data_IF_593106251365
#
_entry.id   IF_593106251365
#
_cell.length_a   1.000
_cell.length_b   1.000
_cell.length_c   1.000
_cell.angle_alpha   90.00
_cell.angle_beta   90.00
_cell.angle_gamma   90.00
#
_symmetry.space_group_name_H-M   'P 1'
#
loop_
_entity.id
_entity.type
_entity.pdbx_description
1 polymer ?
#
# COMPACT_ATOMS: atom_id res chain seq x y z
N UNK A 1 -6.53 9.14 -1.16
CA UNK A 1 -5.41 9.72 -1.98
C UNK A 1 -5.71 10.58 -3.05
N UNK A 2 -5.73 9.40 -4.20
CA UNK A 2 -5.92 9.60 -5.27
C UNK A 2 -7.22 10.55 -6.02
N UNK A 3 -8.62 10.24 -5.26
CA UNK A 3 -9.96 11.05 -5.24
C UNK A 3 -9.45 12.42 -5.13
N UNK A 4 -8.73 12.84 -4.35
CA UNK A 4 -8.46 14.39 -3.56
C UNK A 4 -7.31 15.12 -4.80
N UNK A 5 -6.50 13.85 -5.12
CA UNK A 5 -5.64 14.47 -6.29
C UNK A 5 -6.27 15.17 -7.77
N UNK A 6 -7.20 13.87 -7.93
CA UNK A 6 -7.86 14.20 -8.98
C UNK A 6 -9.00 15.40 -9.20
N UNK A 7 -9.63 15.90 -7.85
CA UNK A 7 -10.15 16.63 -7.66
C UNK A 7 -9.57 17.86 -7.49
N UNK A 8 -8.33 18.41 -7.74
CA UNK A 8 -7.63 19.32 -7.51
C UNK A 8 -6.91 19.08 -8.89
N UNK A 9 -6.95 18.73 -9.63
CA UNK A 9 -6.46 18.33 -11.36
C UNK A 9 -7.48 19.24 -11.77
N UNK A 10 -9.01 18.41 -11.46
CA UNK A 10 -9.87 19.05 -12.06
C UNK A 10 -10.14 20.52 -12.07
N UNK A 11 -10.29 21.27 -10.83
CA UNK A 11 -10.00 22.48 -10.91
C UNK A 11 -8.85 23.31 -11.55
N UNK A 12 -7.95 22.79 -11.17
CA UNK A 12 -6.83 23.28 -12.41
C UNK A 12 -7.09 23.22 -13.72
N UNK A 13 -7.44 22.26 -14.30
CA UNK A 13 -7.77 21.82 -15.40
C UNK A 13 -8.62 22.79 -15.73
N UNK A 14 -9.91 22.97 -15.07
CA UNK A 14 -11.53 23.75 -15.54
C UNK A 14 -11.05 24.89 -15.73
N UNK A 15 -10.34 25.57 -14.55
CA UNK A 15 -9.98 26.98 -14.88
C UNK A 15 -9.35 27.42 -16.10
N UNK A 16 -7.77 26.40 -15.80
CA UNK A 16 -7.12 27.14 -17.32
C UNK A 16 -7.63 26.74 -18.85
N UNK A 17 -9.06 26.28 -19.27
CA UNK A 17 -10.05 25.99 -19.73
C UNK A 17 -11.03 27.25 -20.28
N UNK A 18 -11.35 27.66 -18.76
CA UNK A 18 -12.57 28.45 -18.72
C UNK A 18 -12.37 29.54 -17.83
N UNK A 19 -11.34 30.54 -18.28
CA UNK A 19 -10.84 32.06 -17.22
C UNK A 19 -11.90 32.43 -16.74
N UNK A 20 -13.44 32.52 -17.12
CA UNK A 20 -14.65 32.90 -16.17
C UNK A 20 -14.88 32.40 -15.02
N UNK A 21 -14.16 30.92 -14.62
CA UNK A 21 -14.72 30.60 -13.36
C UNK A 21 -13.64 31.47 -12.58
N UNK A 22 -12.85 32.11 -12.65
CA UNK A 22 -11.70 32.94 -12.12
C UNK A 22 -12.35 34.53 -12.21
N UNK A 23 -12.52 35.27 -11.21
CA UNK A 23 -13.29 36.84 -11.10
C UNK A 23 -11.95 37.66 -9.86
N UNK A 24 -11.29 38.27 -10.58
CA UNK A 24 -10.55 39.43 -9.93
C UNK A 24 -11.61 40.18 -9.60
N UNK A 25 -11.99 40.65 -8.41
CA UNK A 25 -12.68 41.96 -7.82
C UNK A 25 -11.73 42.81 -7.50
N UNK A 26 -10.46 42.85 -6.71
CA UNK A 26 -9.98 44.07 -6.49
C UNK A 26 -8.34 43.35 -6.32
N UNK A 27 -7.35 44.30 -6.64
CA UNK A 27 -6.06 43.69 -6.67
C UNK A 27 -5.70 42.81 -5.72
N UNK A 28 -6.15 42.33 -4.86
CA UNK A 28 -5.84 41.49 -3.97
C UNK A 28 -6.55 40.04 -3.77
N UNK A 29 -7.78 40.12 -4.35
CA UNK A 29 -8.85 39.35 -4.46
C UNK A 29 -8.98 38.28 -5.69
N UNK A 30 -9.23 36.75 -5.59
CA UNK A 30 -9.27 36.22 -6.56
C UNK A 30 -10.56 35.55 -6.26
N UNK A 31 -11.53 35.32 -6.90
CA UNK A 31 -12.40 34.30 -6.38
C UNK A 31 -12.61 33.55 -7.34
N UNK A 32 -13.33 31.84 -6.80
CA UNK A 32 -13.52 30.64 -8.10
C UNK A 32 -15.02 30.99 -7.52
N UNK A 33 -15.33 30.91 -9.01
CA UNK A 33 -16.67 30.59 -9.44
C UNK A 33 -17.54 29.52 -9.00
N UNK A 34 -18.59 29.40 -8.14
CA UNK A 34 -19.44 28.00 -7.91
C UNK A 34 -19.71 27.27 -8.83
N UNK A 35 -19.90 27.79 -10.47
CA UNK A 35 -20.21 27.17 -11.67
C UNK A 35 -19.77 26.20 -11.78
N UNK A 36 -18.03 26.13 -11.49
CA UNK A 36 -17.53 24.95 -11.65
C UNK A 36 -17.44 24.02 -10.87
N UNK A 37 -18.77 23.87 -10.05
CA UNK A 37 -18.63 22.98 -8.47
C UNK A 37 -20.68 22.59 -9.02
N UNK A 38 -20.91 21.96 -10.01
CA UNK A 38 -22.56 21.42 -10.74
C UNK A 38 -22.26 20.15 -9.73
N UNK A 39 -23.58 19.85 -9.91
CA UNK A 39 -24.05 18.34 -9.19
C UNK A 39 -23.60 17.35 -9.34
N UNK A 40 -23.70 17.27 -11.02
CA UNK A 40 -22.27 16.04 -11.18
C UNK A 40 -20.87 15.75 -10.76
N UNK A 41 -20.30 17.00 -10.98
CA UNK A 41 -18.98 17.27 -10.09
C UNK A 41 -18.96 16.58 -8.96
N UNK A 42 -19.80 17.61 -7.94
CA UNK A 42 -19.78 17.07 -6.48
C UNK A 42 -20.34 15.51 -6.61
N UNK A 43 -20.75 14.97 -6.93
CA UNK A 43 -21.13 13.49 -6.77
C UNK A 43 -19.78 12.82 -7.41
N UNK A 44 -18.93 13.36 -8.61
CA UNK A 44 -18.03 12.62 -8.79
C UNK A 44 -16.72 12.62 -7.73
N UNK A 45 -16.77 14.21 -7.39
CA UNK A 45 -15.71 14.44 -6.19
C UNK A 45 -16.28 14.88 -4.78
N UNK A 46 -16.87 14.02 -3.85
CA UNK A 46 -18.05 14.24 -2.81
C UNK A 46 -17.00 14.81 -1.83
N UNK A 47 -15.83 15.12 -1.95
CA UNK A 47 -14.95 16.21 -1.16
C UNK A 47 -14.49 17.64 -1.72
N UNK A 48 -14.64 17.83 -2.60
CA UNK A 48 -14.12 19.00 -3.27
C UNK A 48 -14.61 20.40 -2.12
N UNK A 49 -16.25 19.93 -2.17
CA UNK A 49 -16.32 21.18 -0.96
C UNK A 49 -15.21 21.24 0.36
N UNK A 50 -15.09 20.43 0.80
CA UNK A 50 -13.72 20.42 2.15
C UNK A 50 -12.68 20.90 1.70
N UNK A 51 -12.08 20.20 0.81
CA UNK A 51 -10.98 20.62 -0.13
C UNK A 51 -10.94 21.98 -0.28
N UNK A 52 -12.01 22.85 -0.50
CA UNK A 52 -12.15 24.10 -0.99
C UNK A 52 -11.56 25.01 -0.13
N UNK A 53 -12.80 24.88 0.98
CA UNK A 53 -12.97 25.05 2.41
C UNK A 53 -11.51 25.02 2.53
N UNK A 54 -10.83 24.35 3.04
CA UNK A 54 -9.31 24.43 3.56
C UNK A 54 -8.06 25.42 1.98
N UNK A 55 -8.73 25.30 1.22
CA UNK A 55 -8.08 26.70 0.36
C UNK A 55 -8.11 27.80 0.40
N UNK A 56 -9.52 28.35 0.75
CA UNK A 56 -10.28 29.37 0.70
C UNK A 56 -10.05 29.78 2.03
N UNK A 57 -9.88 31.63 1.95
CA UNK A 57 -10.06 32.38 3.54
C UNK A 57 -11.44 32.37 4.15
N UNK A 58 -12.67 31.69 3.30
CA UNK A 58 -14.06 32.27 3.69
C UNK A 58 -14.72 32.57 5.11
N UNK A 59 -15.32 33.87 4.49
CA UNK A 59 -16.24 34.62 5.11
C UNK A 59 -17.13 33.20 5.16
N UNK A 60 -17.66 32.84 6.38
CA UNK A 60 -18.23 31.91 7.29
C UNK A 60 -20.06 31.74 7.27
N UNK A 61 -19.82 32.81 6.65
CA UNK A 61 -21.39 33.30 7.04
C UNK A 61 -22.59 33.36 5.55
N UNK A 62 -22.06 33.42 4.53
CA UNK A 62 -22.67 33.17 3.20
C UNK A 62 -24.45 32.23 3.17
N UNK A 63 -24.99 32.40 3.77
CA UNK A 63 -26.18 31.86 4.08
C UNK A 63 -27.23 31.95 2.99
N UNK A 64 -27.10 32.55 1.94
CA UNK A 64 -27.93 32.73 0.77
C UNK A 64 -27.06 33.21 -0.59
N UNK A 65 -27.66 32.16 -1.36
CA UNK A 65 -27.61 32.40 -3.42
C UNK A 65 -26.21 32.78 -3.79
N UNK A 66 -25.34 32.15 -4.68
CA UNK A 66 -24.23 32.70 -5.43
C UNK A 66 -23.20 32.77 -4.41
N UNK A 67 -22.69 32.54 -3.57
CA UNK A 67 -21.38 32.15 -3.16
C UNK A 67 -20.01 32.08 -3.77
N UNK A 68 -19.41 33.23 -4.01
CA UNK A 68 -17.91 33.45 -4.54
C UNK A 68 -17.10 33.52 -3.47
N UNK A 69 -15.95 31.65 -3.83
CA UNK A 69 -15.13 31.58 -2.90
C UNK A 69 -13.69 32.25 -3.00
N UNK A 70 -13.00 33.08 -1.99
CA UNK A 70 -11.64 33.89 -1.90
C UNK A 70 -10.43 32.83 -1.66
N UNK A 71 -10.14 32.57 -2.53
CA UNK A 71 -8.58 32.17 -2.05
C UNK A 71 -7.94 32.64 -1.31
N UNK A 72 -7.35 31.67 -0.77
CA UNK A 72 -6.47 31.99 -0.06
C UNK A 72 -4.95 33.03 -1.16
N UNK A 73 -4.17 33.73 -0.63
CA UNK A 73 -3.42 34.20 -1.23
C UNK A 73 -2.19 33.72 -1.10
N UNK A 74 -1.94 32.41 -0.48
CA UNK A 74 -0.86 31.90 -0.59
C UNK A 74 -1.36 30.60 -1.89
N UNK A 75 -2.31 30.58 -1.96
CA UNK A 75 -2.24 29.55 -3.28
C UNK A 75 -2.64 30.47 -4.60
N UNK A 76 -2.48 31.53 -4.77
CA UNK A 76 -2.95 32.15 -5.75
C UNK A 76 -1.30 33.25 -6.35
N UNK A 77 -1.50 32.94 -7.70
CA UNK A 77 -0.47 33.28 -8.58
C UNK A 77 -0.43 34.67 -9.06
N UNK A 78 0.62 35.42 -8.81
CA UNK A 78 0.47 36.96 -9.25
C UNK A 78 1.22 37.44 -10.57
N UNK A 79 0.67 38.11 -11.32
CA UNK A 79 1.81 39.25 -12.52
C UNK A 79 1.51 40.74 -11.81
N UNK A 80 2.58 41.02 -11.94
CA UNK A 80 2.71 42.57 -11.62
C UNK A 80 1.44 43.13 -10.48
N UNK A 81 1.34 42.62 -9.79
CA UNK A 81 0.93 42.55 -8.12
C UNK A 81 -0.59 41.89 -8.33
N UNK A 82 -0.86 41.87 -9.86
CA UNK A 82 -2.60 41.67 -9.80
C UNK A 82 -2.67 39.84 -9.96
N UNK A 83 -3.99 39.38 -8.80
CA UNK A 83 -3.65 37.76 -9.19
C UNK A 83 -4.46 37.43 -10.43
N UNK A 84 -3.69 36.46 -10.85
CA UNK A 84 -3.83 36.17 -12.08
C UNK A 84 -4.52 34.54 -12.84
N UNK A 85 -4.07 33.90 -11.54
CA UNK A 85 -4.61 32.61 -11.77
C UNK A 85 -4.34 31.72 -10.02
N UNK A 86 -4.75 30.32 -9.83
CA UNK A 86 -4.30 29.66 -9.07
C UNK A 86 -2.92 29.15 -9.67
N UNK A 87 -2.18 28.81 -7.91
CA UNK A 87 -0.74 28.43 -7.87
C UNK A 87 -0.86 26.85 -7.66
N UNK A 88 -0.84 26.16 -8.94
CA UNK A 88 -0.97 24.50 -8.45
C UNK A 88 0.45 24.14 -7.44
N UNK A 89 1.55 24.59 -7.53
CA UNK A 89 2.50 24.25 -6.40
C UNK A 89 2.53 24.41 -5.28
N UNK A 90 1.55 25.66 -4.82
CA UNK A 90 1.40 25.92 -3.34
C UNK A 90 0.30 25.36 -3.20
N UNK A 91 -0.88 24.40 -3.61
CA UNK A 91 -1.80 23.65 -3.43
C UNK A 91 -1.38 22.60 -2.88
N UNK A 92 -0.69 21.84 -3.98
CA UNK A 92 -0.15 20.95 -3.53
C UNK A 92 1.13 20.58 -3.01
N UNK A 93 1.76 21.65 -2.34
CA UNK A 93 3.01 21.70 -1.52
C UNK A 93 1.80 21.33 -0.37
N UNK A 94 0.88 22.08 0.17
CA UNK A 94 0.17 22.34 0.98
C UNK A 94 -0.54 21.14 1.22
N UNK A 95 -0.81 19.96 0.43
CA UNK A 95 -1.38 18.81 0.43
C UNK A 95 -0.17 17.78 0.75
N UNK A 96 0.61 17.96 0.54
CA UNK A 96 2.13 17.19 1.11
C UNK A 96 2.48 17.11 2.35
N UNK A 97 2.17 18.27 2.67
CA UNK A 97 2.23 18.42 4.14
C UNK A 97 1.56 18.49 5.16
N UNK A 98 -0.29 18.27 4.42
CA UNK A 98 -1.76 17.42 5.17
C UNK A 98 -1.15 16.00 4.86
N UNK A 99 -0.79 15.34 4.35
CA UNK A 99 -0.19 14.22 4.26
C UNK A 99 0.65 13.69 5.26
N UNK A 100 1.72 14.02 5.31
CA UNK A 100 2.85 14.41 6.17
C UNK A 100 2.30 13.90 7.48
N UNK A 101 1.51 15.09 7.89
CA UNK A 101 1.03 15.30 9.50
C UNK A 101 0.32 14.20 9.49
N UNK A 102 -0.32 13.80 8.33
CA UNK A 102 -1.42 12.61 8.58
C UNK A 102 -0.67 11.90 8.76
N UNK A 103 0.55 11.15 8.22
CA UNK A 103 1.49 9.86 8.22
C UNK A 103 1.90 10.06 9.53
N UNK A 104 2.16 10.97 10.30
CA UNK A 104 2.58 11.18 11.52
C UNK A 104 1.93 11.03 12.61
N UNK A 105 1.14 11.61 12.82
CA UNK A 105 -0.24 10.87 13.62
C UNK A 105 -0.88 9.39 13.42
N UNK A 106 -0.91 9.32 12.28
CA UNK A 106 -1.38 7.70 12.54
C UNK A 106 -0.33 6.99 12.53
N UNK A 107 0.79 7.03 12.60
CA UNK A 107 2.13 6.42 12.73
C UNK A 107 1.64 6.25 14.70
N UNK A 108 1.86 7.65 15.35
CA UNK A 108 1.55 7.99 16.82
C UNK A 108 0.13 7.23 17.23
N UNK A 109 -0.37 6.99 16.38
CA UNK A 109 -1.99 6.18 16.84
C UNK A 109 -1.37 4.56 16.86
N UNK A 110 -1.11 4.28 15.48
CA UNK A 110 -0.52 2.59 15.91
C UNK A 110 0.78 2.24 16.60
N UNK A 111 1.36 3.19 17.17
CA UNK A 111 2.58 2.96 18.29
C UNK A 111 1.26 2.82 19.68
N UNK A 112 0.16 3.79 19.49
CA UNK A 112 -0.62 3.37 20.76
C UNK A 112 -0.82 2.27 21.01
N UNK A 113 -1.77 1.60 19.53
CA UNK A 113 -2.22 0.47 19.95
C UNK A 113 -1.72 -0.91 19.58
N UNK A 114 -0.13 -0.52 19.34
CA UNK A 114 1.22 -1.52 19.79
C UNK A 114 1.29 -1.63 21.23
N UNK A 115 1.26 -1.03 22.51
CA UNK A 115 1.23 -1.24 23.37
C UNK A 115 -0.06 -1.20 24.36
N UNK A 116 -1.05 -2.12 23.38
CA UNK A 116 -2.35 -2.56 24.04
C UNK A 116 -2.09 -4.07 24.32
N UNK A 117 -1.96 -4.67 25.78
CA UNK A 117 -1.72 -5.50 26.03
C UNK A 117 -3.04 -6.67 26.00
N UNK A 118 -2.65 -7.98 25.34
CA UNK A 118 -3.77 -8.77 25.72
C UNK A 118 -3.51 -9.21 27.21
N UNK A 119 -5.38 -9.58 26.98
CA UNK A 119 -5.52 -10.37 28.95
C UNK A 119 -4.70 -11.38 29.05
N UNK A 120 -5.15 -12.25 27.35
CA UNK A 120 -5.03 -13.82 27.45
C UNK A 120 -3.25 -13.96 26.71
N UNK A 121 -2.56 -14.92 26.65
CA UNK A 121 -1.89 -15.50 25.68
C UNK A 121 -2.52 -15.87 24.43
N UNK A 122 -2.15 -15.82 23.22
CA UNK A 122 -3.28 -16.03 22.14
C UNK A 122 -2.46 -16.90 21.67
N UNK A 123 -2.92 -18.10 20.92
CA UNK A 123 -2.90 -19.53 20.15
C UNK A 123 -2.41 -18.64 18.89
N UNK A 124 -1.01 -19.50 18.40
CA UNK A 124 -0.91 -19.26 17.05
C UNK A 124 -1.37 -19.90 16.60
N UNK A 125 -2.00 -19.55 15.12
CA UNK A 125 -2.38 -20.19 13.74
C UNK A 125 -1.69 -20.77 13.49
N UNK A 126 -2.01 -22.23 12.97
CA UNK A 126 -0.68 -23.32 12.32
C UNK A 126 -0.07 -22.81 11.45
N UNK A 127 0.06 -21.99 10.52
CA UNK A 127 0.74 -20.88 9.81
C UNK A 127 2.02 -20.66 10.45
N UNK A 128 1.54 -20.13 11.52
CA UNK A 128 2.51 -19.17 12.51
C UNK A 128 3.26 -20.25 13.12
N UNK A 129 2.92 -21.54 13.42
CA UNK A 129 3.83 -22.39 14.14
C UNK A 129 4.85 -23.28 13.45
N UNK A 130 5.25 -22.80 12.59
CA UNK A 130 6.55 -22.99 11.05
C UNK A 130 7.38 -22.11 11.76
N UNK A 131 9.01 -22.32 11.57
CA UNK A 131 9.84 -21.43 12.05
C UNK A 131 9.81 -20.69 10.56
N UNK A 132 9.47 -19.34 10.69
CA UNK A 132 9.51 -18.83 9.20
C UNK A 132 10.72 -18.31 8.79
N UNK A 133 11.29 -18.53 8.01
CA UNK A 133 12.99 -17.68 7.44
C UNK A 133 12.94 -16.20 7.80
N UNK A 134 11.52 -15.72 7.19
CA UNK A 134 11.83 -14.19 6.98
C UNK A 134 10.06 -13.91 7.00
N UNK A 135 9.38 -12.66 7.40
CA UNK A 135 8.20 -12.12 7.13
C UNK A 135 8.33 -10.98 6.93
N UNK A 136 7.59 -10.41 5.58
CA UNK A 136 7.54 -9.95 4.92
C UNK A 136 6.05 -8.88 5.31
N UNK A 137 6.64 -7.63 6.20
CA UNK A 137 4.88 -7.26 7.24
C UNK A 137 4.64 -5.92 5.67
N UNK A 138 3.83 -6.32 5.46
CA UNK A 138 2.62 -5.08 4.97
C UNK A 138 1.97 -4.27 5.67
N UNK A 139 1.99 -4.40 7.20
CA UNK A 139 1.07 -3.99 7.98
C UNK A 139 2.48 -2.88 8.65
N UNK A 140 1.97 -1.78 8.95
CA UNK A 140 2.93 -1.04 9.97
C UNK A 140 3.11 -1.44 11.53
N UNK A 141 2.36 -2.00 12.41
CA UNK A 141 2.64 -2.54 13.66
C UNK A 141 3.00 -3.36 13.81
N UNK A 142 4.25 -3.71 15.07
CA UNK A 142 4.54 -5.21 15.73
C UNK A 142 3.91 -6.33 15.92
N UNK A 143 2.79 -6.57 15.54
CA UNK A 143 1.70 -7.44 16.30
C UNK A 143 2.10 -8.75 15.87
N UNK A 144 3.08 -9.15 15.19
CA UNK A 144 3.09 -10.70 14.76
C UNK A 144 4.53 -10.75 15.88
N UNK A 145 5.45 -9.76 15.62
CA UNK A 145 6.58 -9.85 16.90
C UNK A 145 6.05 -9.83 17.97
N UNK A 146 5.24 -8.96 18.36
CA UNK A 146 4.49 -8.93 19.81
C UNK A 146 3.76 -10.03 20.34
N UNK A 147 2.83 -10.30 19.86
CA UNK A 147 1.73 -11.36 20.20
C UNK A 147 2.35 -12.89 20.05
N UNK A 148 3.07 -12.95 18.99
CA UNK A 148 3.41 -14.43 18.30
C UNK A 148 5.02 -14.73 18.75
N UNK A 149 5.81 -13.63 18.80
CA UNK A 149 7.49 -13.81 19.35
C UNK A 149 7.79 -14.09 17.92
N UNK A 150 7.25 -13.61 16.49
CA UNK A 150 8.54 -14.21 15.66
C UNK A 150 9.20 -13.02 15.60
N UNK A 151 10.59 -13.51 15.02
CA UNK A 151 12.01 -12.51 14.37
C UNK A 151 11.71 -12.81 13.11
N UNK A 152 12.71 -11.70 12.81
CA UNK A 152 13.30 -11.72 11.37
C UNK A 152 12.14 -11.14 10.48
N UNK A 153 11.73 -9.87 10.81
CA UNK A 153 10.45 -9.07 10.27
C UNK A 153 11.13 -8.23 9.34
N UNK A 154 10.65 -7.71 7.95
CA UNK A 154 10.48 -7.27 7.55
C UNK A 154 9.64 -6.27 7.03
N UNK A 155 9.47 -4.90 7.81
CA UNK A 155 8.44 -4.01 7.31
C UNK A 155 8.68 -3.10 5.94
N UNK A 156 7.76 -3.66 4.62
CA UNK A 156 8.25 -2.96 3.33
C UNK A 156 7.75 -1.77 3.17
N UNK A 157 6.67 -1.35 3.75
CA UNK A 157 6.07 -0.45 4.45
C UNK A 157 6.29 0.97 5.20
N UNK A 158 7.07 0.54 5.97
CA UNK A 158 7.49 0.91 7.21
C UNK A 158 7.29 0.40 8.64
N UNK A 159 7.63 0.65 9.72
CA UNK A 159 7.02 0.58 11.06
C UNK A 159 6.94 1.68 11.67
N UNK A 160 5.52 1.66 12.23
CA UNK A 160 5.23 2.80 13.21
C UNK A 160 5.38 2.71 14.36
N UNK A 161 6.03 4.43 14.66
CA UNK A 161 6.42 4.71 16.05
C UNK A 161 7.77 5.83 15.99
N UNK A 162 8.53 6.31 16.91
CA UNK A 162 8.75 7.87 17.19
C UNK A 162 10.69 7.23 16.86
N UNK A 163 10.77 6.17 17.25
CA UNK A 163 12.13 5.90 16.90
C UNK A 163 12.27 4.51 16.05
N UNK A 164 11.62 4.36 14.94
CA UNK A 164 11.72 3.60 13.87
C UNK A 164 12.78 4.37 12.63
N UNK A 165 13.03 3.70 12.41
CA UNK A 165 14.24 3.94 11.17
C UNK A 165 13.50 3.95 9.53
N UNK A 166 12.36 3.29 9.60
CA UNK A 166 11.61 2.72 8.69
C UNK A 166 10.50 4.15 8.69
N UNK A 167 10.33 5.28 8.17
CA UNK A 167 9.07 5.74 8.29
C UNK A 167 7.90 5.00 7.47
N UNK A 168 6.58 5.09 7.79
CA UNK A 168 5.14 4.65 7.09
C UNK A 168 5.24 5.28 5.90
N UNK A 169 4.63 4.80 4.99
CA UNK A 169 4.71 5.06 3.52
C UNK A 169 3.03 5.14 3.07
N UNK A 170 2.55 5.77 2.51
CA UNK A 170 1.19 5.99 2.56
C UNK A 170 1.13 7.11 1.57
N UNK A 171 0.35 6.79 0.48
CA UNK A 171 0.53 7.31 -1.52
C UNK A 171 0.02 6.69 -2.07
N UNK A 172 -0.31 7.51 -3.26
CA UNK A 172 -0.57 6.80 -4.44
C UNK A 172 0.72 5.61 -5.15
N UNK A 173 0.39 4.93 -6.04
CA UNK A 173 1.35 4.13 -6.88
C UNK A 173 1.99 4.85 -7.88
N UNK A 174 1.22 5.97 -8.70
CA UNK A 174 2.08 6.67 -9.62
C UNK A 174 1.26 8.27 -9.79
N UNK A 175 1.55 8.83 -10.61
CA UNK A 175 1.35 9.75 -11.00
C UNK A 175 0.57 10.06 -12.35
N UNK A 176 -0.47 9.92 -12.80
CA UNK A 176 -1.60 9.81 -13.83
C UNK A 176 -1.76 11.38 -14.79
N UNK A 177 -1.90 12.08 -13.91
CA UNK A 177 -2.31 13.19 -14.54
C UNK A 177 -0.94 14.53 -15.30
N UNK A 178 -1.03 15.44 -15.81
CA UNK A 178 0.23 16.02 -16.29
C UNK A 178 0.35 17.04 -15.30
N UNK A 179 -0.53 17.71 -14.79
CA UNK A 179 -0.73 18.96 -14.02
C UNK A 179 0.22 18.31 -12.86
N UNK A 180 -0.02 17.09 -12.25
CA UNK A 180 1.10 16.88 -10.98
C UNK A 180 2.43 16.37 -11.35
N UNK A 181 2.99 16.08 -12.28
CA UNK A 181 3.60 15.59 -13.32
C UNK A 181 4.40 17.40 -13.27
N UNK A 182 3.71 18.05 -13.92
CA UNK A 182 4.85 19.10 -14.54
C UNK A 182 4.94 19.99 -12.85
N UNK A 183 3.95 19.78 -11.99
CA UNK A 183 4.56 20.31 -10.47
C UNK A 183 4.83 19.40 -9.25
N UNK A 184 6.09 18.60 -10.23
CA UNK A 184 6.64 17.02 -9.44
C UNK A 184 5.79 17.06 -7.86
N UNK A 185 4.71 16.40 -8.42
CA UNK A 185 3.81 16.23 -6.82
C UNK A 185 3.92 15.23 -6.69
N UNK A 186 5.89 14.10 -6.67
CA UNK A 186 6.02 13.24 -6.32
C UNK A 186 6.18 12.72 -4.74
N UNK A 187 6.12 13.97 -4.07
CA UNK A 187 5.62 13.49 -2.53
C UNK A 187 4.78 12.49 -2.39
N UNK A 188 3.25 12.69 -3.04
CA UNK A 188 2.16 11.78 -2.68
C UNK A 188 3.05 9.80 -3.71
N UNK A 189 3.64 10.52 -4.12
CA UNK A 189 3.82 8.45 -4.62
C UNK A 189 4.68 7.34 -3.47
N UNK A 190 4.32 6.33 -3.33
CA UNK A 190 4.54 5.77 -2.85
C UNK A 190 6.46 4.99 -2.99
N UNK A 191 6.57 4.92 -4.17
CA UNK A 191 8.02 5.25 -4.32
C UNK A 191 8.80 6.00 -3.93
N UNK A 192 8.42 6.83 -4.39
CA UNK A 192 9.03 8.20 -3.72
C UNK A 192 9.40 8.73 -2.44
N UNK A 193 8.18 7.89 -2.02
CA UNK A 193 8.48 8.33 -0.15
C UNK A 193 9.44 7.59 0.65
N UNK A 194 9.29 5.74 -0.16
CA UNK A 194 10.11 4.90 0.28
C UNK A 194 11.78 5.35 -0.03
N UNK A 195 12.10 6.09 -1.09
CA UNK A 195 13.12 7.22 -1.84
C UNK A 195 14.08 7.83 -0.92
N UNK A 196 13.01 8.73 -0.23
CA UNK A 196 13.34 10.10 0.52
C UNK A 196 13.55 9.68 1.97
N UNK A 197 12.75 8.30 2.52
CA UNK A 197 12.57 7.53 3.69
C UNK A 197 13.58 6.55 4.10
N UNK A 198 14.17 6.50 3.02
CA UNK A 198 15.20 5.06 2.95
C UNK A 198 14.39 3.50 3.37
N UNK A 199 13.06 3.38 3.04
CA UNK A 199 12.83 2.40 3.75
C UNK A 199 12.42 1.23 2.21
N UNK A 200 12.85 0.12 2.98
CA UNK A 200 12.96 -0.97 2.29
C UNK A 200 12.68 -0.86 1.09
N UNK A 201 13.74 -1.02 0.08
CA UNK A 201 13.29 -0.93 -1.59
C UNK A 201 12.81 -2.48 -1.97
N UNK A 202 14.25 -3.30 -1.26
CA UNK A 202 14.81 -4.63 -1.74
C UNK A 202 13.57 -5.45 -0.54
N UNK A 203 13.21 -6.29 -1.70
CA UNK A 203 12.21 -7.22 -1.29
C UNK A 203 12.41 -8.87 -1.31
N UNK A 204 12.19 -9.62 -2.34
CA UNK A 204 13.27 -10.86 -2.84
C UNK A 204 14.23 -10.54 -3.39
N UNK A 205 14.49 -9.60 -4.37
CA UNK A 205 15.74 -9.69 -4.98
C UNK A 205 16.88 -8.42 -4.57
N UNK A 206 17.90 -8.04 -5.02
CA UNK A 206 18.68 -9.25 -5.50
C UNK A 206 18.81 -10.35 -4.39
N UNK A 207 18.60 -9.58 -2.95
CA UNK A 207 19.43 -10.46 -1.79
C UNK A 207 18.39 -11.26 -0.77
N UNK A 208 17.93 -12.59 -1.18
CA UNK A 208 17.15 -13.58 -0.65
C UNK A 208 17.45 -14.71 -0.52
N UNK A 209 17.05 -15.92 0.30
CA UNK A 209 16.79 -16.80 0.31
C UNK A 209 16.49 -17.65 -0.95
N UNK A 210 15.56 -16.66 -1.69
CA UNK A 210 14.75 -17.80 -2.77
C UNK A 210 16.10 -17.01 -3.75
N UNK A 211 16.67 -16.17 -4.02
CA UNK A 211 17.91 -15.96 -5.46
C UNK A 211 18.88 -16.90 -5.10
N UNK A 212 19.27 -17.02 -4.18
CA UNK A 212 20.34 -17.87 -3.61
C UNK A 212 20.12 -19.49 -3.73
N UNK A 213 18.81 -19.61 -3.83
CA UNK A 213 18.31 -21.22 -3.97
C UNK A 213 18.06 -21.38 -5.53
N UNK A 214 17.57 -20.46 -6.89
CA UNK A 214 17.37 -20.45 -7.71
C UNK A 214 18.88 -20.32 -8.59
N UNK A 215 19.65 -19.54 -7.99
CA UNK A 215 20.78 -19.65 -8.31
C UNK A 215 21.80 -21.37 -8.34
N UNK A 216 21.68 -21.71 -7.49
CA UNK A 216 22.05 -22.94 -7.70
C UNK A 216 21.56 -24.11 -8.04
N UNK A 217 19.92 -23.84 -8.22
CA UNK A 217 19.24 -24.40 -9.35
C UNK A 217 19.63 -24.71 -11.01
N UNK A 218 20.49 -23.76 -10.91
CA UNK A 218 20.99 -23.41 -12.59
C UNK A 218 22.24 -24.30 -12.86
N UNK A 219 22.66 -25.12 -11.36
CA UNK A 219 23.86 -25.91 -11.47
C UNK A 219 23.12 -27.26 -11.68
N UNK A 220 23.68 -28.24 -12.83
CA UNK A 220 23.10 -29.22 -13.30
C UNK A 220 23.54 -30.80 -12.31
N UNK A 221 24.34 -30.02 -11.22
CA UNK A 221 24.75 -30.96 -10.04
C UNK A 221 23.82 -31.25 -8.43
N UNK A 222 22.83 -31.06 -8.65
CA UNK A 222 22.14 -31.13 -7.46
C UNK A 222 20.57 -32.13 -7.87
N UNK A 223 20.37 -32.89 -6.97
CA UNK A 223 19.24 -34.00 -7.18
C UNK A 223 18.01 -34.06 -6.19
N UNK A 224 18.06 -32.75 -5.44
CA UNK A 224 16.84 -33.16 -4.48
C UNK A 224 16.52 -31.39 -4.24
N UNK A 225 15.87 -30.74 -4.19
CA UNK A 225 15.20 -29.29 -3.74
C UNK A 225 14.00 -29.58 -2.99
N UNK A 226 13.96 -28.65 -1.87
CA UNK A 226 12.25 -28.42 -1.36
C UNK A 226 12.04 -27.60 -1.67
N UNK A 227 11.29 -26.90 -2.07
CA UNK A 227 10.81 -25.53 -2.42
C UNK A 227 10.68 -24.92 -1.60
N UNK A 228 10.48 -23.72 -1.73
CA UNK A 228 10.54 -22.20 -0.70
C UNK A 228 8.92 -22.31 -0.81
N UNK A 229 8.26 -22.45 0.53
CA UNK A 229 6.63 -21.79 0.27
C UNK A 229 6.70 -21.12 1.09
N UNK A 230 5.94 -19.53 0.21
CA UNK A 230 5.38 -18.63 0.44
C UNK A 230 4.37 -18.37 1.37
N UNK A 231 3.87 -18.04 2.47
CA UNK A 231 2.75 -17.73 2.58
C UNK A 231 2.52 -16.15 2.68
N UNK A 232 1.18 -16.09 2.01
CA UNK A 232 0.80 -14.78 1.81
C UNK A 232 -0.85 -14.81 2.91
N UNK A 233 -1.08 -13.74 3.41
CA UNK A 233 -1.82 -13.97 4.82
C UNK A 233 -2.37 -12.74 4.73
N UNK A 234 -3.65 -12.18 4.51
CA UNK A 234 -4.57 -10.94 5.17
C UNK A 234 -5.50 -11.14 3.74
N UNK A 235 -6.45 -9.77 3.72
CA UNK A 235 -7.13 -10.12 3.07
C UNK A 235 -7.04 -8.62 1.11
N UNK A 236 -5.89 -8.64 1.23
CA UNK A 236 -5.93 -7.93 -0.30
C UNK A 236 -4.37 -8.12 -0.79
N UNK A 237 -4.34 -8.91 -2.08
CA UNK A 237 -3.47 -9.05 -2.79
C UNK A 237 -3.51 -8.06 -3.80
N UNK A 238 -3.47 -6.89 -3.32
CA UNK A 238 -3.97 -5.39 -4.15
C UNK A 238 -3.23 -5.12 -5.09
N UNK A 239 -3.67 -4.22 -5.94
CA UNK A 239 -3.07 -3.76 -7.43
C UNK A 239 -2.03 -2.63 -6.46
N UNK A 240 -2.00 -2.36 -5.75
CA UNK A 240 -0.98 -0.95 -5.04
C UNK A 240 -0.07 -1.16 -3.96
N UNK A 241 0.14 -3.07 -4.95
CA UNK A 241 1.40 -4.03 -3.81
C UNK A 241 1.82 -4.52 -5.03
N UNK A 242 1.26 -4.29 -6.56
CA UNK A 242 1.88 -5.18 -8.00
C UNK A 242 3.09 -5.48 -7.71
N UNK A 243 4.04 -4.49 -7.66
CA UNK A 243 5.57 -4.87 -7.68
C UNK A 243 5.84 -5.86 -6.95
N UNK A 244 5.24 -6.09 -6.22
CA UNK A 244 5.84 -7.09 -4.56
C UNK A 244 5.12 -8.71 -5.16
N UNK A 245 4.19 -8.82 -5.57
CA UNK A 245 3.56 -9.60 -6.38
C UNK A 245 3.99 -10.21 -7.49
N UNK A 246 4.33 -9.42 -8.69
CA UNK A 246 5.10 -9.16 -10.01
C UNK A 246 6.35 -10.17 -9.14
N UNK A 247 7.24 -9.98 -8.51
CA UNK A 247 8.17 -10.08 -8.02
C UNK A 247 8.28 -11.33 -7.75
N UNK A 248 6.80 -12.19 -6.46
CA UNK A 248 7.29 -13.36 -6.24
C UNK A 248 6.16 -14.06 -7.34
N UNK A 249 5.86 -13.95 -8.39
CA UNK A 249 5.57 -14.37 -9.62
C UNK A 249 6.66 -14.36 -10.25
N UNK A 250 7.02 -13.81 -10.52
CA UNK A 250 8.73 -13.95 -11.49
C UNK A 250 9.61 -14.84 -11.21
N UNK A 251 9.52 -16.01 -10.01
CA UNK A 251 10.29 -17.31 -9.37
C UNK A 251 9.37 -18.14 -11.18
N UNK A 252 10.18 -19.80 -10.65
CA UNK A 252 9.88 -20.65 -11.18
C UNK A 252 9.74 -20.63 -13.19
N UNK A 253 10.75 -19.96 -13.37
CA UNK A 253 11.25 -19.70 -15.30
C UNK A 253 12.47 -20.66 -15.45
N UNK A 254 12.69 -21.15 -14.48
CA UNK A 254 13.75 -22.84 -15.38
C UNK A 254 13.07 -24.32 -15.19
N UNK A 255 13.56 -24.89 -15.62
CA UNK A 255 13.26 -26.52 -15.37
C UNK A 255 12.65 -27.34 -14.15
N UNK A 256 12.96 -26.50 -12.88
CA UNK A 256 12.55 -27.00 -11.39
C UNK A 256 11.60 -25.91 -11.03
N UNK A 257 10.90 -26.15 -10.09
CA UNK A 257 10.16 -25.62 -9.29
C UNK A 257 11.07 -24.42 -8.13
N UNK A 258 11.50 -23.69 -8.03
CA UNK A 258 12.30 -22.89 -7.05
C UNK A 258 11.21 -22.63 -6.12
N UNK A 259 9.83 -22.37 -6.01
CA UNK A 259 8.82 -21.50 -5.03
C UNK A 259 7.39 -22.19 -5.19
N UNK A 260 6.74 -21.99 -3.78
CA UNK A 260 5.24 -22.61 -3.68
C UNK A 260 4.73 -21.56 -3.02
N UNK A 261 3.46 -20.82 -3.89
CA UNK A 261 2.66 -19.70 -2.81
C UNK A 261 1.16 -20.19 -2.49
N UNK A 262 1.13 -20.09 -1.02
CA UNK A 262 0.05 -20.59 -0.65
C UNK A 262 -0.85 -18.95 -0.01
N UNK A 263 -1.96 -19.14 -0.64
CA UNK A 263 -2.82 -17.41 0.03
C UNK A 263 -3.42 -18.31 0.51
N UNK A 264 -3.66 -17.25 1.60
CA UNK A 264 -4.53 -17.45 3.17
C UNK A 264 -5.72 -16.76 2.49
N UNK A 265 -7.16 -17.11 2.36
CA UNK A 265 -8.65 -16.34 1.97
C UNK A 265 -9.31 -16.61 3.31
N UNK A 266 -10.42 -14.86 3.67
CA UNK A 266 -11.43 -15.49 4.75
C UNK A 266 -12.81 -15.69 3.69
N UNK A 267 -13.19 -16.70 4.09
CA UNK A 267 -14.35 -17.53 3.68
C UNK A 267 -14.42 -17.56 1.92
N UNK A 268 -14.05 -16.94 1.20
CA UNK A 268 -13.92 -16.94 -0.14
C UNK A 268 -12.63 -16.47 -1.34
N UNK A 269 -11.71 -17.16 -1.71
CA UNK A 269 -10.91 -16.32 -2.46
C UNK A 269 -11.09 -15.68 -3.55
N UNK A 270 -12.60 -15.36 -3.85
CA UNK A 270 -12.35 -14.51 -4.67
C UNK A 270 -12.09 -13.11 -5.08
N UNK A 271 -11.85 -12.70 -4.30
CA UNK A 271 -11.12 -11.42 -4.07
C UNK A 271 -9.58 -11.47 -4.51
N UNK A 272 -9.15 -12.23 -3.65
CA UNK A 272 -7.80 -12.40 -4.02
C UNK A 272 -7.53 -13.11 -5.42
N UNK A 273 -8.36 -14.29 -5.80
CA UNK A 273 -7.97 -14.29 -6.96
C UNK A 273 -8.27 -13.45 -8.35
N UNK A 274 -9.49 -12.43 -8.11
CA UNK A 274 -9.91 -11.77 -9.14
C UNK A 274 -8.35 -10.66 -9.09
N UNK A 275 -7.85 -10.17 -7.83
CA UNK A 275 -6.69 -9.55 -8.17
C UNK A 275 -5.21 -9.85 -8.56
N UNK A 276 -5.36 -11.36 -8.36
CA UNK A 276 -4.31 -12.11 -8.89
C UNK A 276 -4.29 -11.66 -10.79
N UNK A 277 -5.38 -12.08 -11.28
CA UNK A 277 -5.91 -12.15 -12.76
C UNK A 277 -5.87 -11.06 -13.49
N UNK A 278 -6.01 -9.68 -12.06
CA UNK A 278 -6.15 -8.21 -12.62
C UNK A 278 -4.42 -7.77 -13.22
N UNK A 279 -3.69 -8.12 -12.10
CA UNK A 279 -2.36 -8.18 -11.99
C UNK A 279 -1.76 -8.57 -12.71
N UNK A 280 -1.32 -9.88 -12.51
CA UNK A 280 -0.70 -10.87 -13.34
C UNK A 280 -0.81 -10.95 -14.63
N UNK A 281 -2.35 -11.13 -15.04
CA UNK A 281 -3.25 -11.81 -16.28
C UNK A 281 -3.31 -13.11 -16.08
N UNK A 282 -4.49 -13.78 -16.85
CA UNK A 282 -5.16 -15.21 -16.56
C UNK A 282 -4.18 -15.87 -17.38
N UNK A 283 -2.88 -15.71 -17.94
CA UNK A 283 -2.52 -16.99 -18.49
C UNK A 283 -1.30 -17.38 -17.56
N UNK A 284 -0.55 -16.46 -16.93
CA UNK A 284 -0.22 -16.80 -15.70
C UNK A 284 -0.65 -17.49 -14.14
N UNK A 285 -0.79 -16.88 -13.99
CA UNK A 285 -2.68 -17.21 -12.82
C UNK A 285 -2.60 -18.90 -13.41
N UNK A 286 -3.06 -19.42 -14.48
CA UNK A 286 -3.43 -20.68 -14.76
C UNK A 286 -2.54 -21.61 -15.09
N UNK A 287 -1.01 -21.12 -15.27
CA UNK A 287 0.29 -21.73 -15.06
C UNK A 287 0.49 -21.96 -13.82
N UNK A 288 0.52 -21.42 -13.02
CA UNK A 288 0.90 -21.34 -11.77
C UNK A 288 -0.07 -22.02 -11.10
N UNK A 289 -1.32 -22.54 -11.08
CA UNK A 289 -2.18 -23.46 -10.43
C UNK A 289 -2.44 -24.99 -11.26
N UNK A 290 -1.88 -24.51 -12.55
CA UNK A 290 -1.96 -26.04 -13.48
C UNK A 290 -0.84 -26.75 -12.96
N UNK A 291 0.56 -26.08 -12.51
CA UNK A 291 1.79 -26.82 -11.82
C UNK A 291 1.73 -26.97 -10.78
N UNK A 292 0.65 -26.96 -9.46
CA UNK A 292 0.61 -27.28 -8.42
C UNK A 292 1.80 -26.24 -7.70
N UNK A 293 1.93 -24.52 -8.10
CA UNK A 293 2.38 -23.75 -7.54
C UNK A 293 1.74 -23.04 -6.77
N UNK A 294 0.81 -23.05 -7.43
CA UNK A 294 -0.07 -21.78 -6.16
C UNK A 294 -1.44 -22.41 -5.43
N UNK A 295 -1.67 -22.34 -4.31
CA UNK A 295 -2.70 -23.11 -3.60
C UNK A 295 -3.13 -22.02 -2.87
N UNK A 296 -4.66 -22.23 -2.35
CA UNK A 296 -6.12 -20.86 -1.81
C UNK A 296 -6.02 -21.82 -0.79
N UNK A 297 -6.21 -21.17 0.43
CA UNK A 297 -6.57 -22.08 2.06
C UNK A 297 -7.24 -21.33 2.45
N UNK A 298 -8.05 -21.48 3.72
CA UNK A 298 -9.01 -20.77 4.16
C UNK A 298 -8.55 -20.72 5.55
N UNK A 299 -8.38 -19.45 5.50
CA UNK A 299 -7.85 -18.91 7.27
C UNK A 299 -8.40 -19.45 8.31
N UNK A 300 -7.86 -19.73 9.12
CA UNK A 300 -8.47 -19.81 10.58
C UNK A 300 -9.30 -19.02 11.18
N UNK A 301 -10.10 -19.29 11.84
CA UNK A 301 -11.10 -18.42 12.90
C UNK A 301 -10.00 -18.67 13.99
N UNK A 302 -9.64 -17.19 13.91
CA UNK A 302 -8.87 -17.03 14.85
C UNK A 302 -9.43 -16.14 16.44
N UNK A 303 -10.58 -15.92 15.97
CA UNK A 303 -11.76 -15.79 17.26
C UNK A 303 -11.86 -16.98 17.60
N UNK A 304 -12.56 -18.14 17.41
CA UNK A 304 -12.50 -19.39 17.50
C UNK A 304 -11.80 -20.28 18.29
N UNK A 305 -10.60 -20.03 17.66
CA UNK A 305 -9.32 -20.52 17.97
C UNK A 305 -8.71 -20.28 19.10
N UNK A 306 -9.09 -18.69 19.58
CA UNK A 306 -8.42 -18.22 20.90
C UNK A 306 -9.67 -18.46 21.62
N UNK A 307 -11.10 -18.52 21.56
CA UNK A 307 -12.13 -18.67 22.60
C UNK A 307 -13.27 -19.86 22.55
N UNK A 308 -12.99 -21.16 21.80
CA UNK A 308 -13.65 -22.03 21.40
C UNK A 308 -12.42 -23.34 21.63
N UNK A 309 -12.72 -24.03 22.91
CA UNK A 309 -11.82 -24.97 23.39
C UNK A 309 -12.07 -26.03 22.08
N UNK A 310 -13.06 -26.57 21.30
CA UNK A 310 -13.13 -27.33 20.58
C UNK A 310 -13.14 -27.10 18.94
N UNK A 311 -12.82 -26.05 18.78
CA UNK A 311 -12.33 -25.30 17.76
C UNK A 311 -10.69 -25.95 17.58
N UNK A 312 -10.70 -26.62 16.13
CA UNK A 312 -8.93 -26.99 15.30
C UNK A 312 -8.71 -26.00 14.07
N UNK A 313 -8.12 -25.57 14.14
CA UNK A 313 -7.13 -24.86 13.63
C UNK A 313 -6.41 -26.21 12.13
N UNK A 314 -7.38 -26.26 10.74
CA UNK A 314 -6.85 -27.08 9.61
C UNK A 314 -6.13 -26.39 8.53
N UNK A 315 -6.16 -25.47 8.62
CA UNK A 315 -5.35 -24.55 7.49
C UNK A 315 -4.11 -24.83 7.02
N UNK A 316 -3.76 -25.93 6.77
CA UNK A 316 -2.63 -26.58 6.34
C UNK A 316 -2.48 -26.63 4.99
N UNK A 317 -1.65 -26.33 4.23
CA UNK A 317 -1.35 -26.58 2.70
C UNK A 317 -0.81 -27.80 2.45
N UNK A 318 -1.53 -28.52 1.46
CA UNK A 318 -1.63 -29.67 1.23
C UNK A 318 0.05 -29.88 0.75
N UNK A 319 0.67 -28.68 -0.13
CA UNK A 319 2.14 -29.03 -0.44
C UNK A 319 3.13 -29.31 0.81
N UNK A 320 2.74 -28.35 2.24
CA UNK A 320 3.42 -28.57 3.26
C UNK A 320 3.27 -29.76 3.77
N UNK A 321 2.63 -30.53 3.28
CA UNK A 321 1.85 -32.07 3.81
C UNK A 321 3.45 -33.59 3.36
N UNK A 322 2.90 -33.08 2.16
CA UNK A 322 3.95 -33.97 0.98
C UNK A 322 5.46 -33.44 1.03
N UNK A 323 5.87 -32.24 2.19
CA UNK A 323 7.53 -31.98 2.41
C UNK A 323 7.72 -33.25 3.44
N UNK A 324 8.44 -34.12 2.83
CA UNK A 324 9.28 -35.27 3.90
C UNK A 324 10.01 -33.92 5.19
N UNK A 325 10.24 -34.66 6.34
CA UNK A 325 11.17 -33.31 7.16
C UNK A 325 12.61 -33.76 6.42
N UNK A 326 13.43 -32.79 6.23
CA UNK A 326 14.70 -33.14 5.80
C UNK A 326 15.31 -34.41 6.75
N UNK A 327 15.72 -35.24 5.82
CA UNK A 327 16.55 -36.15 6.86
C UNK A 327 18.16 -35.48 6.87
N UNK A 328 18.59 -35.21 8.00
CA UNK A 328 19.78 -34.40 8.09
C UNK A 328 20.65 -34.48 7.17
N UNK A 329 20.97 -33.75 6.22
CA UNK A 329 21.74 -33.15 5.22
C UNK A 329 22.95 -32.21 5.90
N UNK A 330 23.87 -33.76 6.80
CA UNK A 330 25.43 -33.10 7.24
C UNK A 330 25.42 -31.53 7.34
N UNK A 331 25.46 -30.55 7.82
CA UNK A 331 26.77 -29.55 7.64
C UNK A 331 27.18 -29.19 6.91
N UNK A 332 26.90 -28.52 5.40
CA UNK A 332 27.18 -27.48 4.99
C UNK A 332 27.65 -26.12 5.97
N UNK A 333 29.46 -26.32 6.51
CA UNK A 333 29.05 -25.00 6.94
C UNK A 333 29.35 -23.65 6.40
N UNK A 334 28.50 -22.93 6.92
CA UNK A 334 28.67 -21.46 6.12
C UNK A 334 30.36 -20.87 6.43
N UNK A 335 31.04 -20.84 5.59
CA UNK A 335 32.35 -20.06 5.49
C UNK A 335 31.99 -18.99 4.66
#
# INVERSE_FOLDING_TARGET
MKVVLNAVCYIISEIEKNVEYLHCFSTDILFLSNKIFNKNIKRKYPFINNLLENFSITDKYSIHADTKMVLDKAFVKYYSGQPVDICPSSLLKYLEKDLIGFIEIFSEYIAFIDKLEVRNALKKPKVGEKDLDAIYSFNYSSTIERLYSHSNINFIHGKAGKNSNKKIVLGISELQNQILIDNKAYGFVKYYQKLVNNTDYQFLRPKSPIVAIENKMKSPSLTKYHPIEVYIWGHSLDSSDSDYIHEIFSFNQGHESSLRVIVYYYSQPHAQLSNLIAILGKDTVENWMKNEWLEFIETPDIQRLNFDSSYVDDSISEFSKTVLKPQETRNIAFT
#
